data_IF_801025000698
#
_entry.id   IF_801025000698
#
_cell.length_a   1.000
_cell.length_b   1.000
_cell.length_c   1.000
_cell.angle_alpha   90.00
_cell.angle_beta   90.00
_cell.angle_gamma   90.00
#
_symmetry.space_group_name_H-M   'P 1'
#
loop_
_entity.id
_entity.type
_entity.pdbx_description
1 polymer ?
#
# COMPACT_ATOMS: atom_id res chain seq x y z
N UNK A 1 -0.48 5.85 12.67
CA UNK A 1 -1.34 5.62 11.36
C UNK A 1 -1.27 4.44 10.47
N UNK A 2 -1.75 4.16 9.31
CA UNK A 2 -1.84 3.08 7.93
C UNK A 2 -1.45 4.01 6.75
N UNK A 3 -1.75 3.29 5.52
CA UNK A 3 -1.74 4.02 4.34
C UNK A 3 -2.80 5.03 3.90
N UNK A 4 -3.94 4.75 4.87
CA UNK A 4 -5.25 5.38 4.64
C UNK A 4 -5.40 6.97 5.65
N UNK A 5 -4.35 6.55 6.74
CA UNK A 5 -4.59 7.86 7.60
C UNK A 5 -3.04 9.10 8.19
N UNK A 6 -2.48 8.55 7.05
CA UNK A 6 -1.25 9.71 6.92
C UNK A 6 -1.47 10.50 6.61
N UNK A 7 0.33 11.58 6.50
CA UNK A 7 -0.14 12.50 5.97
C UNK A 7 1.34 13.15 4.82
N UNK A 8 0.88 13.66 4.29
CA UNK A 8 2.23 14.23 2.69
C UNK A 8 3.37 14.49 4.18
N UNK A 9 4.45 13.99 3.51
CA UNK A 9 6.04 14.33 3.85
C UNK A 9 5.98 15.52 4.39
N UNK A 10 5.20 16.83 3.72
CA UNK A 10 5.82 18.62 3.59
C UNK A 10 4.81 18.92 4.96
N UNK A 11 3.17 17.93 5.20
CA UNK A 11 2.61 18.51 6.19
C UNK A 11 3.60 18.40 7.33
N UNK A 12 3.92 16.88 7.38
CA UNK A 12 4.37 16.27 8.64
C UNK A 12 6.09 16.99 9.28
N UNK A 13 6.79 17.93 8.03
CA UNK A 13 7.70 18.64 8.10
C UNK A 13 7.37 19.90 8.90
N UNK A 14 6.22 20.55 8.09
CA UNK A 14 5.54 21.33 8.85
C UNK A 14 5.07 21.66 10.50
N UNK A 15 4.51 20.30 10.65
CA UNK A 15 3.61 19.91 11.99
C UNK A 15 4.92 20.12 12.83
N UNK A 16 5.69 19.17 12.72
CA UNK A 16 7.34 19.09 13.27
C UNK A 16 7.99 20.56 13.47
N UNK A 17 8.12 20.96 12.66
CA UNK A 17 8.63 22.49 12.75
C UNK A 17 8.02 23.58 13.94
N UNK A 18 6.37 23.44 13.38
CA UNK A 18 5.49 24.23 14.26
C UNK A 18 5.34 23.55 15.67
N UNK A 19 5.78 22.28 16.07
CA UNK A 19 5.79 22.36 17.49
C UNK A 19 6.90 22.13 18.21
N UNK A 20 7.93 22.89 17.10
CA UNK A 20 9.44 22.81 17.84
C UNK A 20 10.29 21.68 17.90
N UNK A 21 9.79 20.88 17.17
CA UNK A 21 10.35 18.97 17.41
C UNK A 21 11.69 19.30 16.46
N UNK A 22 11.39 20.09 15.52
CA UNK A 22 12.50 19.81 13.99
C UNK A 22 12.92 21.85 14.01
N UNK A 23 14.02 21.69 13.08
CA UNK A 23 14.34 23.17 13.12
C UNK A 23 13.51 23.40 11.58
N UNK A 24 13.66 24.87 10.89
CA UNK A 24 13.45 24.82 9.58
C UNK A 24 14.97 24.10 8.52
N UNK A 25 14.13 23.00 7.53
CA UNK A 25 15.04 22.73 6.93
C UNK A 25 15.47 21.51 7.30
N UNK A 26 15.28 20.44 8.30
CA UNK A 26 15.73 19.49 8.51
C UNK A 26 14.89 18.59 7.74
N UNK A 27 15.32 17.34 7.44
CA UNK A 27 14.61 16.41 6.21
C UNK A 27 13.78 15.59 7.29
N UNK A 28 12.36 14.98 6.52
CA UNK A 28 11.67 14.25 6.98
C UNK A 28 11.68 13.06 6.46
N UNK A 29 11.59 11.54 6.41
CA UNK A 29 11.76 10.15 5.53
C UNK A 29 10.80 10.35 5.43
N UNK A 30 10.65 10.01 3.88
CA UNK A 30 9.14 9.37 3.42
C UNK A 30 8.66 7.73 3.76
N UNK A 31 7.93 7.63 4.34
CA UNK A 31 7.52 6.09 4.67
C UNK A 31 6.92 5.52 3.18
N UNK A 32 6.00 6.41 2.90
CA UNK A 32 5.24 5.58 1.38
C UNK A 32 5.47 6.26 -0.07
N UNK A 33 6.35 6.07 -0.61
CA UNK A 33 7.11 6.90 -1.78
C UNK A 33 5.58 7.02 -2.72
N UNK A 34 4.70 6.20 -2.96
CA UNK A 34 3.53 5.97 -3.57
C UNK A 34 2.58 7.82 -3.52
N UNK A 35 2.33 7.77 -2.24
CA UNK A 35 1.26 8.74 -1.43
C UNK A 35 2.09 9.88 -1.10
N UNK A 36 3.86 9.84 -0.98
CA UNK A 36 4.74 10.80 -0.64
C UNK A 36 4.23 10.88 1.11
N UNK A 37 4.19 9.92 1.72
CA UNK A 37 3.94 10.08 3.23
C UNK A 37 5.04 10.20 4.34
N UNK A 38 5.10 10.94 5.04
CA UNK A 38 6.09 10.89 6.40
C UNK A 38 6.40 10.08 7.26
N UNK A 39 7.22 9.48 7.76
CA UNK A 39 6.94 8.73 8.63
C UNK A 39 6.77 9.92 10.35
N UNK A 40 5.96 9.46 10.80
CA UNK A 40 5.54 10.62 11.87
C UNK A 40 6.57 9.45 12.99
N UNK A 41 7.53 10.26 13.46
CA UNK A 41 8.25 9.61 14.83
C UNK A 41 7.65 9.45 16.21
N UNK A 42 8.83 8.89 17.22
CA UNK A 42 7.84 8.86 18.40
C UNK A 42 7.99 10.58 18.90
N UNK A 43 8.42 11.54 19.34
CA UNK A 43 8.57 12.88 19.47
C UNK A 43 7.40 13.61 19.09
N UNK A 44 6.78 12.84 18.11
CA UNK A 44 5.76 13.57 17.51
C UNK A 44 4.31 13.03 17.03
N UNK A 45 4.50 11.76 17.42
CA UNK A 45 3.12 10.92 18.22
C UNK A 45 3.00 11.43 19.34
N UNK A 46 3.90 11.20 19.98
CA UNK A 46 3.50 12.27 22.13
C UNK A 46 2.94 13.72 21.57
N UNK A 47 3.78 14.47 21.22
CA UNK A 47 2.95 15.44 20.58
C UNK A 47 1.49 15.54 20.41
N UNK A 48 1.28 14.98 19.51
CA UNK A 48 -0.27 14.71 18.61
C UNK A 48 -0.68 13.74 19.76
N UNK A 49 -0.58 13.16 20.77
CA UNK A 49 -1.51 12.24 21.70
C UNK A 49 -1.68 11.02 21.00
N UNK A 50 -0.83 10.66 19.89
CA UNK A 50 -1.83 9.34 19.21
C UNK A 50 -1.28 8.29 19.85
N UNK A 51 -2.12 7.48 19.71
CA UNK A 51 -2.23 6.10 20.50
C UNK A 51 -1.85 4.84 19.51
N UNK A 52 -1.40 5.14 18.69
CA UNK A 52 -1.43 3.68 17.24
C UNK A 52 0.06 3.90 16.75
N UNK A 53 0.73 3.03 16.36
CA UNK A 53 1.81 2.95 15.98
C UNK A 53 1.64 1.80 14.48
N UNK A 54 2.22 2.21 13.09
CA UNK A 54 1.96 1.21 12.25
C UNK A 54 3.47 -0.11 12.59
N UNK A 55 2.88 -1.40 12.35
CA UNK A 55 3.78 -2.42 12.10
C UNK A 55 4.04 -1.82 10.19
N UNK A 56 5.66 -1.77 9.85
CA UNK A 56 6.21 -1.62 8.76
C UNK A 56 5.89 -2.57 7.91
N UNK A 57 5.40 -2.45 6.80
CA UNK A 57 5.98 -4.12 5.60
C UNK A 57 7.14 -4.06 4.98
N UNK A 58 7.71 -5.09 4.53
CA UNK A 58 8.70 -5.21 4.14
C UNK A 58 9.54 -4.54 3.28
N UNK A 59 8.17 -4.12 1.79
CA UNK A 59 8.41 -3.45 0.99
C UNK A 59 7.36 -2.29 0.66
N UNK A 60 7.55 -0.99 0.05
CA UNK A 60 6.89 -0.19 -0.36
C UNK A 60 5.72 -0.23 -1.52
N UNK A 61 5.03 0.28 -1.73
CA UNK A 61 4.05 0.18 -2.80
C UNK A 61 4.61 -0.06 -4.52
N UNK A 62 6.52 0.45 -4.81
CA UNK A 62 6.59 -0.17 -5.80
C UNK A 62 7.82 -1.19 -5.45
N UNK A 63 7.49 -1.93 -4.42
CA UNK A 63 7.96 -3.69 -4.53
C UNK A 63 9.73 -3.51 -4.10
N UNK A 64 9.86 -2.16 -3.50
CA UNK A 64 11.69 -2.20 -2.86
C UNK A 64 10.90 -1.95 -1.32
N UNK A 65 12.52 -1.65 -0.67
CA UNK A 65 12.49 -1.79 0.93
C UNK A 65 12.88 -0.17 0.89
N UNK A 66 12.47 0.32 2.15
CA UNK A 66 12.86 1.64 2.84
C UNK A 66 13.76 1.54 3.66
N UNK A 67 15.11 1.30 2.61
CA UNK A 67 16.72 1.56 3.24
C UNK A 67 17.56 2.51 2.47
N UNK A 68 18.87 2.75 3.22
CA UNK A 68 19.88 3.24 2.17
C UNK A 68 19.15 4.80 2.02
N UNK A 69 18.87 6.13 3.08
CA UNK A 69 18.03 6.71 2.68
C UNK A 69 18.93 7.92 2.04
N UNK A 70 18.20 8.46 1.11
CA UNK A 70 19.03 9.81 0.01
C UNK A 70 19.01 11.18 -0.14
N UNK A 71 18.97 11.86 0.34
CA UNK A 71 18.41 13.35 0.39
C UNK A 71 17.83 13.84 -0.87
N UNK A 72 16.66 14.32 -0.51
CA UNK A 72 16.08 15.23 -1.89
C UNK A 72 14.98 16.46 -1.65
N UNK A 73 14.80 17.11 -2.51
CA UNK A 73 14.23 18.16 -2.17
C UNK A 73 12.59 18.25 -3.60
N UNK A 74 11.38 17.80 -2.40
CA UNK A 74 10.35 17.97 -3.27
C UNK A 74 9.92 18.86 -3.85
N UNK A 75 9.25 19.06 -4.68
CA UNK A 75 8.83 20.35 -5.91
C UNK A 75 8.29 21.50 -5.17
N UNK A 76 7.51 21.51 -3.80
CA UNK A 76 7.26 22.56 -2.95
C UNK A 76 8.28 22.84 -2.00
N UNK A 77 9.78 22.55 -2.06
CA UNK A 77 11.03 22.78 -1.15
C UNK A 77 10.93 21.79 0.15
N UNK A 78 10.20 21.19 0.00
CA UNK A 78 10.58 20.56 1.57
C UNK A 78 11.61 19.32 1.77
N UNK A 79 12.43 19.53 2.58
CA UNK A 79 13.87 18.52 2.47
C UNK A 79 13.03 17.23 3.26
N UNK A 80 13.94 15.92 2.48
CA UNK A 80 13.20 14.71 2.49
C UNK A 80 14.43 13.80 2.43
N UNK A 81 14.08 12.94 2.95
CA UNK A 81 14.57 12.13 2.72
C UNK A 81 13.95 10.18 2.25
N UNK A 82 14.51 10.07 1.21
CA UNK A 82 13.80 9.03 0.33
C UNK A 82 14.86 7.74 0.34
N UNK A 83 14.19 6.29 -0.02
CA UNK A 83 15.31 5.86 0.08
C UNK A 83 16.01 5.18 -1.55
N UNK A 84 17.01 4.70 -1.50
CA UNK A 84 17.64 4.40 -2.61
C UNK A 84 17.44 4.18 -3.71
N UNK A 85 16.73 3.55 -3.92
CA UNK A 85 15.60 2.98 -5.26
C UNK A 85 14.79 3.87 -5.57
N UNK A 86 14.30 5.16 -4.90
CA UNK A 86 13.33 5.99 -5.42
C UNK A 86 14.36 7.20 -6.30
N UNK A 87 13.85 6.87 -7.97
CA UNK A 87 14.73 7.88 -8.90
C UNK A 87 13.93 9.53 -8.19
N UNK A 88 15.25 10.33 -8.38
CA UNK A 88 15.09 11.73 -7.88
C UNK A 88 14.96 12.47 -9.31
N UNK A 89 15.70 11.84 -10.25
CA UNK A 89 16.20 12.12 -11.52
C UNK A 89 14.77 12.98 -12.13
N UNK A 90 14.58 13.82 -12.16
CA UNK A 90 13.01 14.33 -13.61
C UNK A 90 13.58 13.91 -15.18
N UNK A 91 12.40 13.78 -15.54
CA UNK A 91 12.12 13.70 -16.93
C UNK A 91 12.06 15.26 -17.99
N UNK A 92 12.50 15.21 -19.28
CA UNK A 92 12.54 16.64 -19.43
C UNK A 92 11.39 17.28 -19.65
N UNK A 93 10.24 16.91 -19.20
CA UNK A 93 8.99 17.63 -18.95
C UNK A 93 9.08 17.87 -17.27
N UNK A 94 9.91 17.71 -16.61
CA UNK A 94 10.39 17.40 -15.28
C UNK A 94 9.26 16.76 -14.27
N UNK A 95 8.47 15.59 -14.83
CA UNK A 95 8.33 14.75 -14.04
C UNK A 95 9.03 14.08 -13.50
N UNK A 96 8.77 13.75 -12.53
CA UNK A 96 9.78 11.77 -11.85
C UNK A 96 8.70 10.81 -12.28
N UNK A 97 9.69 9.67 -13.05
CA UNK A 97 9.47 8.25 -13.11
C UNK A 97 9.17 7.87 -12.03
N UNK A 98 8.63 6.41 -11.60
CA UNK A 98 9.22 4.91 -10.54
C UNK A 98 8.81 4.66 -11.33
N UNK A 99 9.67 3.36 -10.72
CA UNK A 99 10.27 2.07 -11.53
C UNK A 99 10.00 0.70 -10.82
N UNK A 100 9.21 0.08 -11.22
CA UNK A 100 8.94 -1.96 -10.24
C UNK A 100 10.42 -1.84 -9.48
N UNK A 101 10.21 -1.90 -8.25
CA UNK A 101 11.30 -2.25 -7.68
C UNK A 101 13.04 -1.51 -7.59
N UNK A 102 12.41 -0.58 -8.17
CA UNK A 102 13.72 0.23 -8.72
C UNK A 102 14.32 0.09 -9.91
N UNK A 103 13.70 -0.93 -10.38
CA UNK A 103 14.76 -1.37 -11.78
C UNK A 103 13.87 -0.66 -12.96
N UNK A 104 15.17 -0.01 -13.49
CA UNK A 104 15.22 0.94 -14.81
C UNK A 104 15.66 0.51 -15.65
N UNK A 105 15.61 -0.62 -16.14
CA UNK A 105 15.52 -1.54 -16.72
C UNK A 105 14.25 -2.07 -17.55
N UNK A 106 13.04 -1.70 -17.09
CA UNK A 106 11.69 -2.06 -17.61
C UNK A 106 10.87 -0.25 -17.24
N UNK A 107 9.75 -0.32 -18.04
CA UNK A 107 8.93 0.58 -18.00
C UNK A 107 8.52 0.71 -16.38
N UNK A 108 8.54 2.73 -16.45
CA UNK A 108 8.02 2.97 -15.76
C UNK A 108 6.82 2.39 -15.64
N UNK A 109 6.71 2.18 -13.60
CA UNK A 109 5.03 2.01 -13.41
C UNK A 109 4.53 3.52 -12.57
N UNK A 110 5.11 4.27 -12.39
CA UNK A 110 4.38 5.11 -11.48
C UNK A 110 4.98 6.44 -12.24
N UNK A 111 3.90 7.84 -12.00
CA UNK A 111 4.47 8.97 -12.59
C UNK A 111 4.07 10.60 -11.38
N UNK A 112 4.98 11.00 -11.00
CA UNK A 112 4.57 12.65 -10.39
C UNK A 112 4.58 13.40 -11.43
N UNK A 113 3.78 13.65 -11.82
CA UNK A 113 3.72 15.24 -12.85
C UNK A 113 4.80 16.59 -12.13
N UNK A 114 5.19 17.56 -12.79
CA UNK A 114 5.89 18.44 -12.29
C UNK A 114 5.30 19.03 -11.14
N UNK A 115 5.51 19.33 -10.48
CA UNK A 115 4.83 19.99 -9.03
C UNK A 115 4.01 19.55 -8.29
N UNK A 116 3.64 17.82 -8.67
CA UNK A 116 2.62 17.10 -8.02
C UNK A 116 3.41 16.55 -6.46
N UNK A 117 2.53 16.36 -5.81
CA UNK A 117 2.59 15.95 -4.89
C UNK A 117 2.88 14.41 -4.51
N UNK A 118 2.41 13.50 -4.96
CA UNK A 118 2.30 11.79 -5.48
C UNK A 118 2.32 11.33 -6.47
N UNK A 119 2.36 10.13 -6.92
CA UNK A 119 2.53 9.29 -8.33
C UNK A 119 0.90 8.99 -8.36
N UNK A 120 0.96 8.90 -9.55
CA UNK A 120 -0.39 8.38 -10.35
C UNK A 120 0.66 6.87 -10.73
N UNK A 121 -0.11 5.59 -10.85
CA UNK A 121 0.01 4.74 -11.51
C UNK A 121 -0.09 4.92 -13.28
N UNK A 122 1.11 4.12 -13.86
CA UNK A 122 1.22 4.40 -14.70
C UNK A 122 0.43 2.41 -15.70
N UNK A 123 -0.40 2.82 -15.96
CA UNK A 123 -1.46 1.31 -16.66
C UNK A 123 -0.50 1.09 -17.87
N UNK A 124 0.28 -0.19 -17.82
CA UNK A 124 0.83 -1.35 -18.47
C UNK A 124 0.06 -2.17 -18.96
N UNK A 125 -1.43 -2.06 -18.78
CA UNK A 125 -2.26 -3.57 -19.37
C UNK A 125 -1.95 -3.49 -20.90
N UNK A 126 -2.16 -4.43 -21.25
CA UNK A 126 -2.23 -4.82 -22.93
C UNK A 126 -3.51 -4.81 -23.25
N UNK A 127 -3.89 -4.70 -24.43
CA UNK A 127 -5.34 -4.86 -25.23
C UNK A 127 -5.73 -6.52 -24.87
N UNK A 128 -6.75 -6.42 -23.99
CA UNK A 128 -8.27 -7.36 -23.81
C UNK A 128 -8.45 -8.05 -24.68
N UNK A 129 -8.48 -9.41 -24.52
CA UNK A 129 -8.69 -10.39 -25.21
C UNK A 129 -9.61 -11.41 -24.38
N UNK A 130 -11.13 -11.05 -24.24
CA UNK A 130 -12.13 -11.63 -23.67
C UNK A 130 -11.64 -13.46 -23.90
N UNK A 131 -11.52 -13.78 -24.87
CA UNK A 131 -11.78 -15.39 -25.13
C UNK A 131 -10.13 -16.08 -24.67
N UNK A 132 -9.07 -15.16 -23.80
CA UNK A 132 -8.23 -15.18 -23.52
C UNK A 132 -7.94 -14.85 -21.80
N UNK A 133 -8.80 -14.36 -21.34
CA UNK A 133 -8.51 -14.14 -19.69
C UNK A 133 -8.82 -14.97 -19.41
N UNK A 134 -7.81 -15.13 -18.26
CA UNK A 134 -7.66 -15.65 -16.92
C UNK A 134 -7.57 -15.20 -15.70
N UNK A 135 -8.18 -15.42 -14.61
CA UNK A 135 -7.99 -15.28 -13.75
C UNK A 135 -6.90 -15.47 -12.62
N UNK A 136 -6.15 -16.22 -13.36
CA UNK A 136 -4.84 -16.62 -12.53
C UNK A 136 -3.49 -14.98 -12.68
N UNK A 137 -4.03 -14.62 -14.25
CA UNK A 137 -2.74 -13.38 -14.71
C UNK A 137 -3.29 -12.37 -13.86
N UNK A 138 -4.63 -12.10 -13.05
CA UNK A 138 -5.06 -11.01 -11.86
C UNK A 138 -4.49 -11.47 -10.50
N UNK A 139 -3.67 -12.98 -10.30
CA UNK A 139 -3.15 -13.30 -8.96
C UNK A 139 -1.61 -13.32 -9.01
N UNK A 140 -0.18 -12.50 -9.70
CA UNK A 140 0.18 -12.66 -9.92
C UNK A 140 1.53 -12.62 -8.83
N UNK A 141 0.77 -11.62 -8.19
CA UNK A 141 1.43 -10.66 -6.83
C UNK A 141 1.02 -11.46 -5.83
N UNK A 142 -0.25 -12.22 -5.53
CA UNK A 142 -0.29 -12.97 -4.58
C UNK A 142 0.31 -14.34 -4.26
N UNK A 143 1.29 -14.24 -3.43
CA UNK A 143 1.94 -15.99 -2.95
C UNK A 143 1.88 -15.88 -1.76
N UNK A 144 2.34 -17.23 -1.22
CA UNK A 144 2.86 -17.36 0.16
C UNK A 144 3.82 -16.18 1.02
N UNK A 145 3.40 -15.37 2.47
CA UNK A 145 4.55 -14.72 2.38
C UNK A 145 6.03 -15.41 2.51
N UNK A 146 7.73 -14.62 2.13
CA UNK A 146 8.14 -15.25 2.75
C UNK A 146 8.87 -15.62 4.30
N UNK A 147 9.42 -16.64 4.35
CA UNK A 147 10.38 -16.68 5.34
C UNK A 147 10.91 -15.08 5.70
N UNK A 148 11.90 -15.02 5.00
CA UNK A 148 12.29 -13.70 5.00
C UNK A 148 12.05 -12.32 5.78
N UNK A 149 10.41 -12.35 4.71
CA UNK A 149 9.38 -11.21 5.07
C UNK A 149 8.53 -11.22 6.19
N UNK A 150 8.36 -12.77 6.73
CA UNK A 150 7.99 -13.06 8.10
C UNK A 150 8.68 -12.91 9.58
N UNK A 151 10.35 -13.07 8.98
CA UNK A 151 10.89 -12.58 10.65
C UNK A 151 11.29 -11.08 10.18
N UNK A 152 11.45 -10.49 9.49
CA UNK A 152 11.09 -8.72 9.54
C UNK A 152 9.52 -8.34 9.92
N UNK A 153 8.49 -8.64 9.87
CA UNK A 153 7.73 -8.88 10.86
C UNK A 153 7.66 -9.31 11.99
N UNK A 154 8.20 -10.22 12.13
CA UNK A 154 8.29 -10.85 13.90
C UNK A 154 9.15 -9.95 14.52
N UNK A 155 10.79 -9.34 14.09
CA UNK A 155 11.57 -8.64 14.52
C UNK A 155 10.68 -6.85 14.69
N UNK A 156 10.07 -6.39 14.12
CA UNK A 156 9.11 -4.97 14.01
C UNK A 156 8.44 -5.42 15.37
N UNK A 157 7.50 -6.58 14.86
CA UNK A 157 6.55 -6.45 15.59
C UNK A 157 6.84 -6.90 17.41
N UNK A 158 8.13 -7.17 17.95
CA UNK A 158 8.68 -7.37 18.69
C UNK A 158 9.78 -6.34 19.27
N UNK A 159 10.09 -5.38 18.67
CA UNK A 159 10.51 -4.25 18.50
C UNK A 159 9.44 -2.88 18.98
N UNK A 160 8.98 -2.95 18.75
CA UNK A 160 7.44 -2.08 19.02
C UNK A 160 6.91 -2.14 19.94
N UNK A 161 6.09 -3.73 20.12
CA UNK A 161 5.94 -4.45 21.17
C UNK A 161 6.30 -3.93 22.37
N UNK A 162 7.74 -4.43 22.62
CA UNK A 162 8.34 -4.02 23.84
C UNK A 162 9.04 -2.72 24.26
N UNK A 163 9.15 -1.61 22.79
CA UNK A 163 9.56 -0.39 23.38
C UNK A 163 8.72 0.75 23.61
N UNK A 164 7.33 0.53 23.00
CA UNK A 164 5.99 0.98 22.89
C UNK A 164 5.09 0.54 23.55
N UNK A 165 4.09 1.52 24.06
CA UNK A 165 2.89 1.59 25.12
C UNK A 165 1.73 1.86 23.60
N UNK A 166 1.90 2.45 22.69
CA UNK A 166 0.99 2.50 21.34
C UNK A 166 0.09 1.11 20.84
N UNK A 167 -0.92 1.30 20.45
CA UNK A 167 -1.62 -0.19 19.95
C UNK A 167 -1.00 -0.14 18.55
N UNK A 168 -0.27 -1.16 18.04
CA UNK A 168 -0.08 -1.45 17.12
C UNK A 168 -1.06 -1.79 15.94
N UNK A 169 -0.75 -1.31 14.58
CA UNK A 169 -1.73 -1.76 13.70
C UNK A 169 -0.79 -1.95 12.49
N UNK A 170 -1.51 -2.67 11.79
CA UNK A 170 -0.82 -3.61 10.93
C UNK A 170 -1.35 -3.47 9.45
N UNK A 171 -0.85 -4.21 8.39
CA UNK A 171 -1.57 -4.57 6.97
C UNK A 171 -0.85 -5.22 6.35
N UNK A 172 -1.74 -6.42 6.06
CA UNK A 172 -0.78 -7.27 5.44
C UNK A 172 -1.32 -7.67 3.91
N UNK A 173 -0.37 -7.76 2.92
CA UNK A 173 -0.79 -7.64 1.64
C UNK A 173 -1.64 -8.78 1.21
N UNK A 174 -2.28 -8.68 0.32
CA UNK A 174 -3.42 -9.22 -0.36
C UNK A 174 -4.86 -9.26 0.03
N UNK A 175 -5.13 -8.19 1.07
CA UNK A 175 -6.40 -8.83 2.51
C UNK A 175 -7.41 -7.34 1.76
N UNK A 176 -7.19 -6.27 0.72
CA UNK A 176 -8.60 -5.44 -0.38
C UNK A 176 -8.00 -6.00 -1.30
N UNK A 177 -9.73 -6.06 -1.70
CA UNK A 177 -10.15 -6.61 -2.96
C UNK A 177 -10.55 -5.86 -3.62
N UNK A 178 -9.44 -5.66 -5.34
CA UNK A 178 -9.94 -4.61 -5.95
C UNK A 178 -9.64 -3.27 -5.70
N UNK A 179 -8.48 -2.85 -5.21
CA UNK A 179 -8.11 -1.60 -4.53
C UNK A 179 -7.41 -1.08 -5.61
N UNK A 180 -8.06 -0.16 -6.44
CA UNK A 180 -7.35 0.51 -7.74
C UNK A 180 -6.25 1.21 -7.30
N UNK A 181 -5.83 1.55 -6.36
CA UNK A 181 -3.99 1.72 -6.31
C UNK A 181 -3.09 0.63 -6.23
N UNK A 182 -3.89 -0.58 -6.36
CA UNK A 182 -3.20 -1.78 -6.11
C UNK A 182 -3.31 -2.36 -7.62
N UNK A 183 -4.56 -2.78 -8.02
CA UNK A 183 -4.79 -3.34 -9.62
C UNK A 183 -4.00 -2.52 -10.41
N UNK A 184 -2.95 -1.97 -10.93
CA UNK A 184 -2.01 -1.54 -11.74
C UNK A 184 -0.73 -2.01 -11.51
N UNK A 185 -0.67 -2.75 -10.37
CA UNK A 185 0.06 -3.29 -9.60
C UNK A 185 1.88 -2.63 -9.88
N UNK A 186 1.77 -1.21 -9.13
CA UNK A 186 3.12 -0.58 -9.63
C UNK A 186 4.26 -1.31 -9.14
N UNK A 187 4.27 -2.37 -8.39
CA UNK A 187 5.15 -3.39 -7.96
C UNK A 187 5.67 -4.29 -8.97
N UNK A 188 5.14 -4.69 -9.85
CA UNK A 188 5.27 -5.77 -10.37
C UNK A 188 6.32 -5.08 -11.98
N UNK A 189 7.12 -6.14 -12.59
CA UNK A 189 7.67 -5.62 -13.61
C UNK A 189 6.55 -5.42 -15.13
N UNK A 190 6.32 -6.64 -15.55
CA UNK A 190 4.94 -6.76 -16.52
C UNK A 190 3.42 -7.01 -15.81
N UNK A 191 2.71 -6.62 -15.15
CA UNK A 191 1.46 -7.21 -14.88
C UNK A 191 0.89 -7.86 -15.74
N UNK A 192 0.21 -9.00 -15.23
CA UNK A 192 -0.72 -9.24 -16.81
C UNK A 192 -2.31 -9.41 -16.12
N UNK A 193 -3.16 -9.60 -16.96
CA UNK A 193 -4.67 -9.65 -16.41
C UNK A 193 -5.44 -8.43 -16.63
N UNK A 194 -5.81 -7.76 -15.92
CA UNK A 194 -6.85 -6.60 -15.78
C UNK A 194 -6.63 -5.56 -15.08
N UNK A 195 -5.60 -4.50 -15.56
CA UNK A 195 -4.73 -3.57 -14.42
C UNK A 195 -4.89 -2.51 -14.68
N UNK A 196 -5.47 -2.18 -15.75
CA UNK A 196 -6.33 -0.76 -16.08
C UNK A 196 -7.34 -0.56 -15.01
N UNK A 197 -7.71 0.95 -14.42
CA UNK A 197 -8.46 0.92 -13.22
C UNK A 197 -9.72 1.06 -14.16
N UNK A 198 -9.97 2.11 -15.10
CA UNK A 198 -11.60 1.72 -15.47
C UNK A 198 -11.59 0.57 -15.91
N UNK A 199 -11.45 0.25 -16.66
CA UNK A 199 -10.94 -1.50 -17.28
C UNK A 199 -11.98 -2.34 -16.19
N UNK A 200 -11.21 -2.49 -14.70
CA UNK A 200 -11.48 -3.20 -13.56
C UNK A 200 -12.63 -2.68 -13.11
N UNK A 201 -12.98 -1.51 -13.34
CA UNK A 201 -14.49 -0.81 -12.55
C UNK A 201 -15.88 -1.73 -13.56
N UNK A 202 -15.18 -1.65 -15.17
CA UNK A 202 -16.16 -2.27 -15.71
C UNK A 202 -16.45 -3.60 -15.54
N UNK A 203 -15.40 -4.47 -15.74
CA UNK A 203 -14.68 -5.76 -15.78
C UNK A 203 -15.64 -6.16 -14.25
N UNK A 204 -16.18 -5.32 -12.64
CA UNK A 204 -17.06 -5.89 -11.92
C UNK A 204 -18.19 -5.70 -12.15
N UNK A 205 -18.88 -5.45 -13.40
CA UNK A 205 -20.16 -5.37 -13.86
C UNK A 205 -20.39 -6.42 -15.06
N UNK A 206 -19.32 -6.38 -15.95
CA UNK A 206 -19.36 -6.92 -17.61
C UNK A 206 -18.71 -8.21 -17.12
N UNK A 207 -17.94 -8.54 -16.59
CA UNK A 207 -17.10 -9.88 -16.41
C UNK A 207 -17.19 -10.15 -14.41
N UNK A 208 -18.18 -10.54 -14.38
CA UNK A 208 -18.31 -10.59 -12.97
C UNK A 208 -18.26 -11.81 -12.33
N UNK A 209 -18.09 -13.13 -13.33
CA UNK A 209 -17.41 -14.24 -12.48
C UNK A 209 -16.17 -14.79 -12.72
N UNK A 210 -15.72 -13.68 -13.55
CA UNK A 210 -14.20 -13.81 -13.46
C UNK A 210 -13.66 -13.06 -12.47
N UNK A 211 -14.16 -11.78 -11.83
CA UNK A 211 -14.05 -11.36 -10.61
C UNK A 211 -13.95 -11.72 -9.75
N UNK A 212 -15.07 -12.54 -9.56
CA UNK A 212 -15.70 -13.51 -8.68
C UNK A 212 -14.50 -14.70 -7.90
N UNK A 213 -14.04 -15.09 -9.42
CA UNK A 213 -12.97 -16.21 -9.32
C UNK A 213 -11.69 -15.48 -8.80
N UNK A 214 -11.07 -14.30 -9.41
CA UNK A 214 -9.88 -13.39 -8.88
C UNK A 214 -10.37 -13.59 -6.78
N UNK A 215 -11.59 -13.20 -6.71
CA UNK A 215 -11.68 -12.83 -5.46
C UNK A 215 -11.44 -13.75 -4.71
N UNK A 216 -12.49 -14.82 -5.08
CA UNK A 216 -12.28 -16.17 -4.45
C UNK A 216 -10.74 -17.30 -3.94
N UNK A 217 -10.24 -17.27 -5.34
CA UNK A 217 -8.48 -17.27 -5.15
C UNK A 217 -7.45 -16.33 -3.79
N UNK A 218 -7.66 -14.88 -4.39
CA UNK A 218 -6.91 -14.05 -3.57
C UNK A 218 -7.43 -14.80 -2.28
N UNK A 219 -8.58 -14.62 -1.81
CA UNK A 219 -9.14 -14.86 -0.21
C UNK A 219 -8.91 -16.27 0.00
N UNK A 220 -8.25 -16.99 -0.31
CA UNK A 220 -7.90 -18.64 -0.33
C UNK A 220 -6.16 -18.24 -0.01
N UNK A 221 -5.71 -17.32 -0.89
CA UNK A 221 -3.74 -17.04 -0.64
C UNK A 221 -3.93 -16.24 0.76
N UNK A 222 -4.76 -15.37 0.79
CA UNK A 222 -4.88 -14.22 1.65
C UNK A 222 -5.03 -14.74 3.10
N UNK A 223 -6.00 -15.88 3.54
CA UNK A 223 -6.17 -16.46 4.82
C UNK A 223 -4.69 -17.30 5.01
N UNK A 224 -4.21 -18.34 3.96
CA UNK A 224 -3.05 -19.02 4.25
C UNK A 224 -1.97 -17.79 5.06
N UNK A 225 -1.89 -16.83 4.27
CA UNK A 225 -1.07 -15.86 4.69
C UNK A 225 -1.32 -14.86 5.89
N UNK A 226 -2.41 -14.95 6.67
CA UNK A 226 -2.83 -14.60 7.64
C UNK A 226 -2.72 -15.35 8.58
N UNK A 227 -3.00 -16.41 8.51
CA UNK A 227 -2.15 -18.16 9.69
C UNK A 227 -0.56 -17.27 9.49
N UNK A 228 0.11 -17.10 8.74
CA UNK A 228 1.84 -17.15 8.66
C UNK A 228 2.36 -15.60 9.40
N UNK A 229 1.51 -14.62 9.22
CA UNK A 229 1.73 -13.49 9.65
C UNK A 229 1.50 -13.83 11.67
N UNK A 230 0.25 -14.38 11.25
CA UNK A 230 -0.22 -14.66 13.05
C UNK A 230 0.69 -15.69 13.60
N UNK A 231 1.25 -16.58 12.91
CA UNK A 231 2.45 -17.38 13.57
C UNK A 231 3.67 -16.31 14.18
N UNK A 232 4.02 -15.54 12.61
CA UNK A 232 5.14 -14.59 13.24
C UNK A 232 4.92 -13.62 14.33
N UNK A 233 3.80 -12.84 14.29
CA UNK A 233 3.73 -11.42 15.08
C UNK A 233 2.85 -12.04 16.54
N UNK A 234 1.57 -13.16 16.54
CA UNK A 234 1.12 -13.50 17.52
C UNK A 234 0.06 -12.57 17.88
N UNK A 235 -0.29 -12.34 19.27
CA UNK A 235 -1.16 -11.28 19.80
C UNK A 235 -0.80 -10.07 19.99
N UNK A 236 0.46 -9.48 19.03
CA UNK A 236 0.93 -8.18 19.59
C UNK A 236 0.54 -7.18 18.46
N UNK A 237 -1.10 -7.69 17.71
CA UNK A 237 -1.26 -6.69 16.44
C UNK A 237 -2.61 -6.44 17.40
N UNK A 238 -2.82 -5.09 17.24
CA UNK A 238 -4.12 -4.54 18.13
C UNK A 238 -4.80 -4.45 17.32
N UNK A 239 -4.92 -3.97 15.77
CA UNK A 239 -5.63 -3.26 14.94
C UNK A 239 -5.12 -3.75 13.70
N UNK A 240 -6.03 -4.59 13.08
CA UNK A 240 -5.58 -4.83 11.50
C UNK A 240 -6.52 -4.29 10.65
N UNK A 241 -5.94 -3.32 9.60
CA UNK A 241 -6.43 -2.78 8.47
C UNK A 241 -6.89 -3.45 7.69
N UNK A 242 -7.67 -3.99 6.65
CA UNK A 242 -8.45 -4.96 5.70
C UNK A 242 -8.56 -4.11 4.39
N UNK A 243 -8.73 -3.40 4.10
CA UNK A 243 -9.59 -2.71 3.07
C UNK A 243 -9.24 -1.31 2.91
N UNK A 244 -8.77 -1.08 1.91
CA UNK A 244 -8.50 0.90 1.20
C UNK A 244 -9.51 0.72 -0.30
N UNK A 245 -10.41 -0.36 -0.63
CA UNK A 245 -11.08 -0.20 -1.96
C UNK A 245 -11.92 0.74 -2.16
N UNK A 246 -11.87 1.30 -3.25
CA UNK A 246 -12.75 2.41 -3.18
C UNK A 246 -14.14 2.08 -3.55
N UNK A 247 -14.96 2.00 -3.39
CA UNK A 247 -16.07 1.34 -3.54
C UNK A 247 -17.69 3.01 -3.86
N UNK A 248 -16.90 4.30 -3.36
CA UNK A 248 -17.52 5.50 -3.20
C UNK A 248 -16.64 6.88 -3.98
N UNK A 249 -17.38 7.51 -4.70
CA UNK A 249 -16.87 8.81 -4.67
C UNK A 249 -17.21 9.87 -3.56
N UNK A 250 -16.66 11.35 -4.27
CA UNK A 250 -17.02 12.38 -2.80
C UNK A 250 -18.63 12.55 -2.61
N UNK A 251 -19.14 12.35 -3.90
CA UNK A 251 -20.62 12.46 -3.58
C UNK A 251 -21.71 11.26 -3.51
N UNK A 252 -20.96 10.44 -4.31
CA UNK A 252 -22.06 9.18 -4.30
C UNK A 252 -21.46 8.06 -4.69
N UNK A 253 -22.01 6.84 -4.14
CA UNK A 253 -21.87 5.51 -4.15
C UNK A 253 -21.37 5.19 -6.02
N UNK A 254 -20.69 4.45 -6.53
CA UNK A 254 -20.25 4.10 -7.34
C UNK A 254 -20.43 2.22 -7.76
N UNK A 255 -20.56 1.98 -6.71
CA UNK A 255 -20.72 0.60 -5.91
C UNK A 255 -22.08 0.21 -5.26
N UNK A 256 -23.06 -0.28 -5.89
CA UNK A 256 -24.44 -0.58 -5.68
C UNK A 256 -24.21 -1.46 -4.14
N UNK A 257 -24.87 -0.81 -3.22
CA UNK A 257 -25.10 -1.98 -2.14
C UNK A 257 -25.45 -3.61 -2.28
N UNK A 258 -26.28 -3.81 -3.69
CA UNK A 258 -26.63 -5.49 -3.94
C UNK A 258 -24.96 -5.31 -4.18
N UNK A 259 -24.58 -4.84 -5.45
CA UNK A 259 -23.48 -5.32 -5.82
C UNK A 259 -21.95 -5.31 -5.20
N UNK A 260 -22.10 -4.72 -3.67
CA UNK A 260 -20.99 -4.97 -2.96
C UNK A 260 -21.40 -6.25 -1.86
N UNK A 261 -22.98 -6.68 -1.39
CA UNK A 261 -22.83 -7.59 -0.83
C UNK A 261 -22.55 -8.98 -1.89
N UNK A 262 -22.78 -8.94 -3.17
CA UNK A 262 -22.27 -10.54 -4.18
C UNK A 262 -21.19 -10.33 -4.30
N UNK A 263 -20.46 -9.32 -4.61
CA UNK A 263 -18.73 -9.12 -5.52
C UNK A 263 -18.12 -8.99 -4.34
N UNK A 264 -18.07 -8.46 -2.99
CA UNK A 264 -17.15 -8.07 -1.98
C UNK A 264 -17.43 -8.84 -1.15
N UNK A 265 -18.66 -8.68 0.12
CA UNK A 265 -18.92 -9.19 1.01
C UNK A 265 -18.32 -11.18 1.23
N UNK A 266 -18.67 -11.36 0.34
CA UNK A 266 -18.41 -12.81 0.74
C UNK A 266 -17.08 -13.09 0.86
N UNK A 267 -16.12 -12.56 0.18
CA UNK A 267 -14.67 -12.40 0.24
C UNK A 267 -14.10 -11.90 1.71
N UNK A 268 -14.78 -9.93 1.66
CA UNK A 268 -14.33 -10.20 3.10
C UNK A 268 -14.50 -10.14 4.51
N UNK A 269 -15.74 -10.89 4.16
CA UNK A 269 -16.26 -11.63 5.95
C UNK A 269 -15.16 -12.97 5.92
N UNK A 270 -14.68 -13.88 5.00
CA UNK A 270 -14.13 -14.89 4.95
C UNK A 270 -12.92 -14.23 6.08
N UNK A 271 -12.32 -12.96 5.61
CA UNK A 271 -11.12 -13.10 5.86
C UNK A 271 -11.23 -12.20 7.39
N UNK A 272 -12.15 -11.12 7.64
CA UNK A 272 -12.62 -11.04 8.86
C UNK A 272 -13.25 -12.09 9.96
N UNK A 273 -13.92 -12.63 9.01
CA UNK A 273 -14.26 -14.11 10.26
C UNK A 273 -13.11 -15.11 11.12
N UNK A 274 -11.94 -14.86 9.80
CA UNK A 274 -10.92 -16.13 9.90
C UNK A 274 -9.67 -15.07 11.33
N UNK A 275 -10.08 -13.55 11.47
CA UNK A 275 -9.26 -13.16 11.86
C UNK A 275 -10.05 -13.21 13.64
N UNK A 276 -11.44 -12.76 13.58
CA UNK A 276 -11.59 -12.89 14.92
C UNK A 276 -11.97 -14.13 15.45
N UNK A 277 -12.22 -15.02 14.83
CA UNK A 277 -12.09 -16.30 15.21
C UNK A 277 -10.87 -16.82 15.71
N UNK A 278 -9.76 -16.35 15.17
CA UNK A 278 -8.22 -16.96 15.83
C UNK A 278 -7.17 -15.93 16.32
N UNK A 279 -7.76 -14.53 16.07
CA UNK A 279 -7.03 -13.57 17.11
C UNK A 279 -7.67 -13.16 18.43
N UNK A 280 -6.80 -12.28 18.90
CA UNK A 280 -7.55 -12.00 20.46
C UNK A 280 -7.49 -10.24 19.91
#
# INVERSE_FOLDING_TARGET
GTFCSGAHVSVIAQLRQALGLDKPGEPVKVFDPYQMLGVVEADLQDALELDVVNLPGPKNFFGFENTNWKRWTTFDGTNVLVPEKFNTNPEPDGSILQYPQGDRSVPASAKMPKGGFFFDAIVRQEPIDDSKLDPADNLQEFGPISDEDLEVYRQQADELYTNTNLAIVAGFGGTAFGDIALVPAPFLKHPKGIRDIEEWYISTVTRREYIKEVFARQADIAVENLKLAYQAVADKIHCVWMDGADLASQNSLFCSPDGYRELYLPYAKKLNDWIHKNTK
#
